data_IF_555049873519
#
_entry.id   IF_555049873519
#
_cell.length_a   1.000
_cell.length_b   1.000
_cell.length_c   1.000
_cell.angle_alpha   90.00
_cell.angle_beta   90.00
_cell.angle_gamma   90.00
#
_symmetry.space_group_name_H-M   'P 1'
#
loop_
_entity.id
_entity.type
_entity.pdbx_description
1 polymer ?
#
# COMPACT_ATOMS: atom_id res chain seq x y z
N UNK A 1 14.10 10.96 -18.29
CA UNK A 1 14.48 10.51 -19.20
C UNK A 1 13.45 11.11 -20.44
N UNK A 2 12.38 10.94 -19.83
CA UNK A 2 11.22 11.54 -20.88
C UNK A 2 10.75 12.60 -20.93
N UNK A 3 11.23 13.59 -20.36
CA UNK A 3 11.69 15.44 -20.99
C UNK A 3 12.17 16.11 -21.32
N UNK A 4 11.75 16.29 -22.59
CA UNK A 4 12.43 17.40 -23.55
C UNK A 4 13.08 18.89 -22.68
N UNK A 5 12.82 18.98 -21.78
CA UNK A 5 12.94 20.43 -21.44
C UNK A 5 12.99 20.16 -20.41
N UNK A 6 14.15 20.25 -19.27
CA UNK A 6 13.90 19.96 -17.33
C UNK A 6 13.93 21.71 -16.53
N UNK A 7 13.26 22.21 -16.37
CA UNK A 7 13.08 23.11 -15.53
C UNK A 7 12.95 22.61 -13.87
N UNK A 8 13.99 23.24 -13.05
CA UNK A 8 14.03 22.76 -11.84
C UNK A 8 13.92 23.76 -10.71
N UNK A 9 13.30 23.78 -9.37
CA UNK A 9 13.63 24.73 -8.49
C UNK A 9 14.46 23.93 -7.43
N UNK A 10 15.82 25.03 -6.85
CA UNK A 10 16.54 24.20 -6.23
C UNK A 10 16.25 24.61 -4.67
N UNK A 11 15.66 23.75 -4.14
CA UNK A 11 15.35 24.41 -2.48
C UNK A 11 16.29 23.90 -2.17
N UNK A 12 17.14 24.58 -0.59
CA UNK A 12 18.02 24.45 0.43
C UNK A 12 17.18 23.22 1.54
N UNK A 13 15.93 23.79 1.67
CA UNK A 13 15.50 22.49 2.57
C UNK A 13 15.26 21.46 2.00
N UNK A 14 15.31 20.72 0.21
CA UNK A 14 15.42 19.42 0.28
C UNK A 14 16.20 18.55 0.78
N UNK A 15 16.49 17.51 1.11
CA UNK A 15 16.68 16.51 1.87
C UNK A 15 18.18 15.97 0.82
N UNK A 16 19.13 15.77 0.56
CA UNK A 16 19.80 15.45 0.13
C UNK A 16 19.85 13.94 0.16
N UNK A 17 19.61 12.90 -0.90
CA UNK A 17 18.93 11.29 -0.94
C UNK A 17 20.09 10.84 -1.61
N UNK A 18 19.95 8.89 -1.00
CA UNK A 18 21.06 8.53 -2.67
C UNK A 18 20.78 7.52 -2.85
N UNK A 19 21.20 6.99 -4.05
CA UNK A 19 20.68 6.23 -4.56
C UNK A 19 20.43 6.59 -6.29
N UNK A 20 19.79 6.28 -6.87
CA UNK A 20 19.52 6.91 -8.67
C UNK A 20 18.45 8.09 -8.49
N UNK A 21 19.23 9.10 -8.03
CA UNK A 21 18.15 10.49 -7.71
C UNK A 21 19.26 11.61 -8.35
N UNK A 22 20.28 11.42 -8.38
CA UNK A 22 21.36 12.35 -9.22
C UNK A 22 20.62 12.53 -10.52
N UNK A 23 20.66 14.01 -10.89
CA UNK A 23 20.25 14.55 -12.27
C UNK A 23 21.67 15.71 -12.75
N UNK A 24 21.98 15.05 -13.51
CA UNK A 24 23.45 16.05 -14.17
C UNK A 24 23.05 17.41 -14.46
N UNK A 25 23.55 18.68 -13.39
CA UNK A 25 23.23 19.65 -13.41
C UNK A 25 23.21 20.71 -14.62
N UNK A 26 23.93 20.31 -15.91
CA UNK A 26 24.05 20.33 -17.25
C UNK A 26 22.60 19.48 -17.96
N UNK A 27 22.08 18.88 -17.47
CA UNK A 27 20.66 18.60 -17.86
C UNK A 27 19.03 19.69 -17.81
N UNK A 28 19.36 20.57 -16.83
CA UNK A 28 18.37 21.71 -16.45
C UNK A 28 18.93 22.76 -17.27
N UNK A 29 17.53 23.13 -18.12
CA UNK A 29 17.80 24.31 -19.06
C UNK A 29 17.42 25.87 -18.20
N UNK A 30 16.72 25.61 -17.38
CA UNK A 30 16.43 26.91 -16.40
C UNK A 30 15.97 26.60 -14.81
N UNK A 31 16.29 26.98 -13.96
CA UNK A 31 16.13 26.68 -12.63
C UNK A 31 16.15 28.52 -11.90
N UNK A 32 15.27 27.79 -10.56
CA UNK A 32 15.18 29.06 -9.93
C UNK A 32 15.30 28.56 -8.50
N UNK A 33 16.46 29.38 -7.52
CA UNK A 33 16.82 29.22 -5.74
C UNK A 33 15.82 29.41 -5.17
N UNK A 34 15.57 28.79 -3.94
CA UNK A 34 14.58 29.10 -3.03
C UNK A 34 15.17 28.44 -1.64
N UNK A 35 14.34 28.62 -0.41
CA UNK A 35 14.37 28.27 0.67
C UNK A 35 13.75 28.45 1.26
N UNK A 36 12.27 27.67 1.13
CA UNK A 36 11.34 27.80 1.23
C UNK A 36 11.09 26.06 2.71
N UNK A 37 10.16 26.53 3.48
CA UNK A 37 9.81 25.19 3.97
C UNK A 37 9.06 23.96 3.01
N UNK A 38 9.69 22.88 2.81
CA UNK A 38 8.49 22.28 2.52
C UNK A 38 7.54 21.75 2.91
N UNK A 39 5.92 21.02 1.91
CA UNK A 39 5.08 20.83 2.09
C UNK A 39 4.96 19.87 3.41
N UNK A 40 4.95 19.67 4.88
CA UNK A 40 4.48 18.55 5.63
C UNK A 40 3.17 17.58 5.22
N UNK A 41 3.18 16.39 5.67
CA UNK A 41 2.08 16.01 5.33
C UNK A 41 1.94 15.13 7.06
N UNK A 42 1.05 15.63 8.12
CA UNK A 42 0.62 15.47 9.13
C UNK A 42 -0.35 14.45 9.41
N UNK A 43 -0.07 13.37 9.81
CA UNK A 43 -1.26 11.83 9.97
C UNK A 43 -2.30 12.51 10.73
N UNK A 44 -3.44 12.07 10.43
CA UNK A 44 -4.57 11.99 11.17
C UNK A 44 -4.40 11.40 12.55
N UNK A 45 -5.21 11.93 13.30
CA UNK A 45 -5.83 10.53 14.25
C UNK A 45 -6.41 9.15 13.77
N UNK A 46 -5.97 8.10 14.74
CA UNK A 46 -6.20 7.00 14.27
C UNK A 46 -7.68 6.45 14.68
N UNK A 47 -8.70 5.98 13.76
CA UNK A 47 -9.54 5.46 14.08
C UNK A 47 -9.87 4.12 14.58
N UNK A 48 -10.96 4.02 15.11
CA UNK A 48 -11.21 2.36 16.07
C UNK A 48 -11.36 1.58 15.13
N UNK A 49 -12.32 1.90 13.66
CA UNK A 49 -12.18 1.11 12.42
C UNK A 49 -10.89 0.36 11.78
N UNK A 50 -9.48 1.81 11.95
CA UNK A 50 -8.45 1.57 11.44
C UNK A 50 -7.43 0.79 12.29
N UNK A 51 -7.81 0.94 13.90
CA UNK A 51 -7.10 0.31 14.95
C UNK A 51 -7.12 -1.47 15.09
N UNK A 52 -8.43 -1.51 14.66
CA UNK A 52 -8.48 -2.71 13.69
C UNK A 52 -8.19 -3.85 12.86
N UNK A 53 -8.48 -2.86 11.87
CA UNK A 53 -7.55 -3.47 10.85
C UNK A 53 -6.54 -3.72 10.52
N UNK A 54 -5.84 -2.59 11.36
CA UNK A 54 -4.03 -2.47 11.53
C UNK A 54 -3.76 -3.44 12.55
N UNK A 55 -4.35 -3.96 13.27
CA UNK A 55 -4.16 -5.16 14.43
C UNK A 55 -4.32 -6.53 13.54
N UNK A 56 -5.76 -6.74 12.19
CA UNK A 56 -5.69 -7.60 11.70
C UNK A 56 -4.30 -7.57 10.71
N UNK A 57 -3.71 -6.77 9.84
CA UNK A 57 -3.48 -6.79 8.92
C UNK A 57 -1.95 -7.11 9.72
N UNK A 58 -1.20 -6.73 10.94
CA UNK A 58 0.02 -6.87 12.04
C UNK A 58 -0.50 -8.14 12.12
N UNK A 59 -1.11 -9.05 12.26
CA UNK A 59 -1.35 -10.62 12.60
C UNK A 59 -0.47 -11.16 11.23
N UNK A 60 -1.13 -10.58 9.93
CA UNK A 60 -0.29 -11.21 8.70
C UNK A 60 1.26 -11.12 8.43
N UNK A 61 1.91 -10.25 9.14
CA UNK A 61 3.06 -9.73 8.65
C UNK A 61 4.11 -10.61 9.94
N UNK A 62 4.52 -11.82 9.03
CA UNK A 62 6.01 -12.27 10.03
C UNK A 62 6.80 -11.73 10.09
N UNK A 63 8.32 -12.07 11.26
CA UNK A 63 9.24 -11.32 11.80
C UNK A 63 9.95 -11.72 10.04
N UNK A 64 11.45 -10.59 10.15
CA UNK A 64 11.87 -10.76 8.62
C UNK A 64 11.27 -10.70 7.08
N UNK A 65 9.92 -9.84 7.49
CA UNK A 65 8.97 -9.34 6.13
C UNK A 65 9.25 -8.29 5.16
N UNK A 66 9.78 -7.99 3.76
CA UNK A 66 9.74 -7.23 3.46
C UNK A 66 8.45 -6.27 3.04
N UNK A 67 8.55 -5.20 3.74
CA UNK A 67 7.44 -4.24 3.49
C UNK A 67 7.27 -3.51 2.32
N UNK A 68 5.88 -3.09 1.64
CA UNK A 68 5.57 -2.26 0.83
C UNK A 68 4.08 -2.08 1.56
N UNK A 69 4.08 -0.32 1.88
CA UNK A 69 2.83 0.36 2.34
C UNK A 69 2.42 1.40 1.61
N UNK A 70 0.99 2.05 1.32
CA UNK A 70 0.84 3.15 1.48
C UNK A 70 1.03 4.05 1.95
N UNK A 71 0.60 5.30 2.08
CA UNK A 71 0.08 6.02 3.47
C UNK A 71 -1.39 6.59 3.62
N UNK A 72 -1.62 7.05 4.65
CA UNK A 72 -3.39 7.29 5.18
C UNK A 72 -3.40 6.30 6.54
N UNK A 73 -4.24 6.17 7.36
CA UNK A 73 -4.75 5.89 8.31
C UNK A 73 -4.72 3.81 8.10
N UNK A 74 -4.88 3.05 7.63
CA UNK A 74 -5.07 2.20 7.72
C UNK A 74 -3.31 1.59 7.57
N UNK A 75 -3.04 1.78 6.36
CA UNK A 75 -0.90 1.54 6.56
C UNK A 75 -0.62 1.96 8.01
N UNK A 76 -0.51 3.19 8.17
CA UNK A 76 0.06 3.65 9.23
C UNK A 76 -0.79 2.99 10.79
N UNK A 77 -1.79 2.42 10.88
CA UNK A 77 -2.31 1.92 11.63
C UNK A 77 -1.45 0.15 12.10
N UNK A 78 -0.86 -0.55 10.74
CA UNK A 78 -0.53 -1.50 10.83
C UNK A 78 0.94 -1.65 10.92
N UNK A 79 1.50 -0.53 10.92
CA UNK A 79 2.73 -0.12 10.69
C UNK A 79 2.97 0.18 12.28
N UNK A 80 1.93 1.01 13.63
CA UNK A 80 2.17 1.08 15.00
C UNK A 80 2.53 0.10 15.60
N UNK A 81 1.67 -1.20 15.31
CA UNK A 81 1.54 -2.54 15.64
C UNK A 81 2.96 -3.34 15.10
N UNK A 82 3.79 -3.00 14.29
CA UNK A 82 4.57 -3.62 14.33
C UNK A 82 6.40 -3.55 15.19
N UNK A 83 5.92 -2.93 15.69
CA UNK A 83 7.64 -2.22 17.06
C UNK A 83 7.77 -3.73 17.52
N UNK A 84 7.21 -4.73 18.13
CA UNK A 84 7.65 -5.99 18.37
C UNK A 84 7.97 -7.02 17.26
N UNK A 85 8.05 -6.77 15.73
CA UNK A 85 9.06 -7.38 14.77
C UNK A 85 10.28 -7.30 14.51
N UNK A 86 10.80 -8.73 14.40
CA UNK A 86 11.91 -8.47 14.14
C UNK A 86 12.49 -8.67 12.68
N UNK A 87 13.71 -7.83 12.34
CA UNK A 87 14.63 -8.11 11.22
C UNK A 87 13.51 -7.65 9.89
N UNK A 88 12.73 -6.59 10.01
CA UNK A 88 11.72 -6.39 8.45
C UNK A 88 12.70 -5.60 7.96
N UNK A 89 12.06 -5.53 6.67
CA UNK A 89 12.97 -4.71 5.63
C UNK A 89 11.96 -4.10 4.95
N UNK A 90 12.35 -2.78 3.99
CA UNK A 90 11.71 -1.82 3.64
C UNK A 90 12.08 -2.02 2.24
N UNK A 91 10.95 -2.32 1.18
CA UNK A 91 10.90 -1.83 -0.27
C UNK A 91 9.81 -1.86 -1.02
N UNK A 92 9.57 -0.61 -1.01
CA UNK A 92 8.02 0.69 -0.75
C UNK A 92 8.52 1.87 -2.02
N UNK A 93 7.35 1.82 -2.68
CA UNK A 93 7.01 3.12 -3.73
C UNK A 93 7.00 4.60 -2.58
N UNK A 94 7.02 4.54 -1.73
CA UNK A 94 6.31 5.62 -0.63
C UNK A 94 6.49 5.16 0.42
N UNK A 95 7.11 6.12 1.83
CA UNK A 95 6.36 5.73 3.22
C UNK A 95 6.39 6.93 3.71
N UNK A 96 6.34 6.95 5.31
CA UNK A 96 5.59 7.97 5.87
C UNK A 96 6.63 7.80 7.27
N UNK A 97 6.44 9.15 8.71
CA UNK A 97 7.01 9.14 9.24
C UNK A 97 7.07 7.80 10.81
N UNK A 98 5.75 6.76 10.24
CA UNK A 98 5.93 5.05 11.35
C UNK A 98 7.11 4.48 10.67
N UNK A 99 7.74 4.62 9.56
CA UNK A 99 8.86 3.86 9.15
C UNK A 99 10.04 3.96 9.98
N UNK A 100 10.05 5.30 9.93
CA UNK A 100 10.67 6.36 11.23
C UNK A 100 10.87 6.01 12.81
N UNK A 101 9.48 5.52 13.25
CA UNK A 101 9.31 5.01 14.38
C UNK A 101 9.71 3.69 14.23
N UNK A 102 9.60 2.66 13.30
CA UNK A 102 10.01 1.33 13.67
C UNK A 102 11.37 1.35 13.31
N UNK A 103 12.19 2.32 12.62
CA UNK A 103 13.81 2.35 12.50
C UNK A 103 14.12 2.45 13.75
N UNK A 104 14.04 3.74 14.29
CA UNK A 104 14.12 4.02 16.19
C UNK A 104 13.92 2.59 16.61
N UNK A 105 13.02 1.89 16.85
CA UNK A 105 13.33 0.76 17.71
C UNK A 105 13.73 -0.57 17.65
N UNK A 106 14.26 -0.75 16.36
CA UNK A 106 15.36 -1.51 15.74
C UNK A 106 14.43 -2.66 15.18
N UNK A 107 12.93 -2.27 14.86
CA UNK A 107 12.46 -3.75 13.90
C UNK A 107 12.62 -3.88 12.74
N UNK A 108 13.53 -2.75 12.12
CA UNK A 108 13.47 -2.59 10.50
C UNK A 108 15.18 -2.87 10.77
N UNK A 109 15.84 -3.68 10.06
CA UNK A 109 16.84 -4.03 9.88
C UNK A 109 17.61 -3.92 8.09
N UNK A 110 16.92 -4.15 7.41
CA UNK A 110 16.79 -4.50 6.23
C UNK A 110 18.06 -5.96 5.56
N UNK A 111 18.21 -6.65 6.79
CA UNK A 111 19.12 -7.90 6.77
C UNK A 111 18.96 -9.31 5.59
N UNK A 112 17.81 -9.20 5.86
CA UNK A 112 17.07 -10.36 5.18
C UNK A 112 16.55 -9.74 3.74
N UNK A 113 16.70 -8.87 3.15
CA UNK A 113 16.44 -8.77 2.05
C UNK A 113 17.37 -9.69 0.72
N UNK A 114 16.44 -10.18 -0.11
CA UNK A 114 17.62 -10.52 -1.39
C UNK A 114 18.17 -9.25 -2.00
N UNK A 115 17.57 -7.80 -2.23
CA UNK A 115 17.56 -6.97 -3.43
C UNK A 115 17.93 -5.64 -2.52
N UNK A 116 18.54 -5.20 -2.71
CA UNK A 116 19.18 -4.05 -2.03
C UNK A 116 19.64 -4.53 -0.45
N UNK A 117 20.33 -5.27 0.17
CA UNK A 117 20.26 -6.03 1.68
C UNK A 117 21.05 -4.54 2.65
N UNK A 118 20.70 -4.80 3.81
CA UNK A 118 21.11 -3.43 4.90
C UNK A 118 20.28 -2.03 4.35
N UNK A 119 19.30 -1.77 3.17
CA UNK A 119 18.93 -0.67 2.51
C UNK A 119 17.29 -0.85 2.52
N UNK A 120 16.81 0.42 3.10
CA UNK A 120 15.86 0.89 2.68
C UNK A 120 15.25 1.41 1.24
N UNK A 121 14.61 0.42 0.22
CA UNK A 121 14.41 1.54 -0.96
C UNK A 121 13.07 2.13 -0.88
N UNK A 122 13.32 3.30 -1.53
CA UNK A 122 11.69 3.84 -2.03
C UNK A 122 12.30 4.96 -3.10
N UNK A 123 10.70 5.52 -3.33
CA UNK A 123 11.15 6.49 -4.47
C UNK A 123 10.67 7.67 -4.03
N UNK A 124 9.99 7.17 -2.92
CA UNK A 124 9.43 9.36 -2.43
C UNK A 124 9.06 8.98 -0.82
N UNK A 125 8.87 9.95 -0.35
CA UNK A 125 8.16 10.15 0.88
C UNK A 125 7.07 11.10 1.17
N UNK A 126 6.64 10.97 2.24
CA UNK A 126 5.49 12.10 2.64
C UNK A 126 5.29 12.04 4.18
N UNK A 127 5.46 13.19 4.69
CA UNK A 127 5.21 13.30 6.52
C UNK A 127 5.97 14.39 6.90
N UNK A 128 6.51 14.40 8.05
CA UNK A 128 6.46 15.55 8.94
C UNK A 128 8.28 15.93 8.77
N UNK A 129 8.77 17.00 8.80
CA UNK A 129 9.97 17.50 9.17
C UNK A 129 11.07 16.34 9.77
N UNK A 130 10.64 15.56 10.97
CA UNK A 130 11.44 14.59 11.65
C UNK A 130 11.68 13.50 10.37
N UNK A 131 10.73 13.04 9.07
CA UNK A 131 11.08 12.41 7.84
C UNK A 131 11.74 13.02 7.12
N UNK A 132 12.09 13.86 7.16
CA UNK A 132 12.88 14.56 6.13
C UNK A 132 14.00 15.00 6.79
N UNK A 133 14.42 15.23 7.97
CA UNK A 133 15.72 14.77 8.59
C UNK A 133 16.30 13.40 8.83
N UNK A 134 15.62 12.49 8.80
CA UNK A 134 16.05 11.29 9.13
C UNK A 134 16.35 10.67 7.50
N UNK A 135 16.11 10.89 6.69
CA UNK A 135 16.40 10.20 4.95
C UNK A 135 17.32 11.53 4.65
N UNK A 136 17.91 12.74 5.32
CA UNK A 136 18.87 14.01 4.85
C UNK A 136 20.38 12.86 5.12
N UNK A 137 21.04 12.65 3.71
CA UNK A 137 22.56 11.96 3.91
C UNK A 137 22.51 10.83 4.51
N UNK A 138 21.00 10.20 4.50
CA UNK A 138 20.94 8.78 5.42
C UNK A 138 21.83 7.75 4.00
N UNK A 139 22.85 7.20 4.43
CA UNK A 139 23.50 6.17 3.45
C UNK A 139 22.66 4.91 3.63
N UNK A 140 21.87 4.36 4.90
CA UNK A 140 20.86 3.10 4.56
C UNK A 140 19.26 3.49 3.66
N UNK A 141 19.23 4.28 3.18
CA UNK A 141 18.17 4.52 2.37
C UNK A 141 18.78 5.19 0.89
N UNK A 142 17.79 4.57 -0.20
CA UNK A 142 18.00 4.50 -1.11
C UNK A 142 16.95 4.97 -2.09
N UNK A 143 16.91 6.01 -2.86
CA UNK A 143 15.46 6.36 -3.87
C UNK A 143 16.02 5.70 -4.72
N UNK A 144 15.12 5.52 -5.57
CA UNK A 144 15.24 5.16 -6.90
C UNK A 144 14.05 5.21 -7.56
N UNK A 145 13.71 5.91 -9.13
CA UNK A 145 12.46 6.11 -9.86
C UNK A 145 11.72 4.75 -9.89
N UNK A 146 10.40 5.19 -10.05
CA UNK A 146 9.68 4.25 -9.75
C UNK A 146 9.43 3.11 -10.67
N UNK A 147 9.79 3.05 -12.25
CA UNK A 147 10.05 1.79 -12.96
C UNK A 147 11.11 1.08 -11.86
N UNK A 148 12.33 1.36 -11.55
CA UNK A 148 13.29 0.11 -10.92
C UNK A 148 12.40 -0.39 -9.46
N UNK A 149 11.98 0.89 -8.34
CA UNK A 149 10.86 0.43 -7.04
C UNK A 149 9.99 -0.06 -7.03
N UNK A 150 9.11 0.38 -8.80
CA UNK A 150 7.82 -0.99 -8.54
C UNK A 150 8.22 -2.21 -9.56
N UNK A 151 9.56 -2.38 -10.03
CA UNK A 151 9.64 -3.46 -10.75
C UNK A 151 8.68 -5.08 -10.47
N UNK A 152 8.05 -5.68 -10.79
CA UNK A 152 7.75 -6.97 -9.87
C UNK A 152 8.97 -7.78 -10.17
N UNK A 153 9.90 -8.15 -11.13
CA UNK A 153 10.89 -8.77 -11.43
C UNK A 153 11.79 -8.64 -10.22
N UNK A 154 11.92 -7.18 -9.73
CA UNK A 154 12.92 -6.93 -8.30
C UNK A 154 12.31 -7.48 -6.91
N UNK A 155 11.16 -6.62 -6.55
CA UNK A 155 9.98 -6.99 -5.72
C UNK A 155 10.18 -8.68 -5.17
N UNK A 156 9.32 -9.25 -6.33
CA UNK A 156 9.34 -11.22 -6.39
C UNK A 156 10.88 -11.47 -5.78
N UNK A 157 12.12 -11.30 -5.79
CA UNK A 157 13.15 -11.74 -5.33
C UNK A 157 13.02 -11.58 -3.67
N UNK A 158 12.89 -10.60 -3.35
CA UNK A 158 12.61 -10.42 -1.46
C UNK A 158 11.76 -11.76 -0.80
N UNK A 159 12.04 -12.32 -0.07
CA UNK A 159 11.57 -13.21 0.55
C UNK A 159 10.21 -12.37 1.49
N UNK A 160 9.10 -13.37 1.80
CA UNK A 160 8.47 -12.89 2.57
C UNK A 160 7.88 -11.41 2.31
N UNK A 161 7.24 -10.58 1.29
CA UNK A 161 6.80 -9.63 0.55
C UNK A 161 5.66 -9.38 0.98
N UNK A 162 5.29 -8.29 1.71
CA UNK A 162 3.79 -8.24 2.95
C UNK A 162 3.55 -6.82 2.11
N UNK A 163 2.96 -6.76 0.74
CA UNK A 163 2.38 -5.49 0.49
C UNK A 163 1.07 -5.22 0.65
N UNK A 164 0.99 -3.89 1.51
CA UNK A 164 -0.23 -3.64 1.73
C UNK A 164 -1.04 -2.24 1.27
N UNK A 165 -1.89 -2.17 1.05
CA UNK A 165 -2.06 -1.37 0.05
C UNK A 165 -4.13 -0.80 0.59
N UNK A 166 -4.65 0.09 0.29
CA UNK A 166 -6.10 0.27 0.18
C UNK A 166 -6.81 0.07 -0.97
N UNK A 167 -8.54 0.31 -0.82
CA UNK A 167 -9.37 -0.49 -1.25
C UNK A 167 -10.32 0.88 -1.64
N UNK A 168 -10.99 1.62 -2.20
CA UNK A 168 -12.20 2.11 -2.34
C UNK A 168 -13.81 0.83 -1.78
N UNK A 169 -13.39 -0.08 -3.59
CA UNK A 169 -14.78 -1.21 -3.17
C UNK A 169 -13.69 -2.25 -3.42
N UNK A 170 -14.42 -3.71 -3.25
CA UNK A 170 -14.24 -5.10 -3.70
C UNK A 170 -15.65 -5.36 -4.01
N UNK A 171 -15.61 -5.99 -4.86
CA UNK A 171 -16.82 -6.87 -5.73
C UNK A 171 -16.49 -8.63 -5.34
N UNK A 172 -17.53 -8.94 -5.04
CA UNK A 172 -18.21 -10.25 -4.70
C UNK A 172 -16.86 -11.90 -5.02
N UNK A 173 -16.36 -10.94 -6.23
CA UNK A 173 -15.55 -11.71 -7.14
C UNK A 173 -13.88 -11.86 -6.68
N UNK A 174 -13.74 -10.54 -6.21
CA UNK A 174 -12.75 -10.19 -5.45
C UNK A 174 -11.98 -9.49 -6.56
N UNK A 175 -13.20 -8.43 -7.48
CA UNK A 175 -12.00 -7.37 -8.12
C UNK A 175 -12.05 -6.57 -7.36
N UNK A 176 -10.98 -5.30 -7.74
CA UNK A 176 -10.18 -4.14 -6.22
C UNK A 176 -10.66 -2.87 -7.28
N UNK A 177 -11.56 -2.21 -6.83
CA UNK A 177 -11.45 -0.50 -7.26
C UNK A 177 -10.29 -0.03 -6.04
N UNK A 178 -9.71 0.79 -6.49
CA UNK A 178 -8.71 1.81 -5.88
C UNK A 178 -9.12 3.26 -6.13
N UNK A 179 -9.23 3.40 -7.37
CA UNK A 179 -9.18 5.03 -8.10
C UNK A 179 -9.95 5.34 -8.25
N UNK A 180 -11.36 5.19 -8.18
CA UNK A 180 -12.52 6.02 -8.56
C UNK A 180 -13.79 5.10 -8.06
N UNK A 181 -14.61 6.10 -7.77
CA UNK A 181 -15.73 5.83 -7.52
C UNK A 181 -17.50 5.99 -8.78
N UNK A 182 -17.32 4.83 -9.13
CA UNK A 182 -18.24 5.18 -10.54
C UNK A 182 -17.29 5.37 -11.56
N UNK A 183 -17.80 6.88 -12.03
CA UNK A 183 -17.39 8.06 -13.61
C UNK A 183 -16.13 8.53 -12.92
N UNK A 184 -16.33 8.84 -11.72
CA UNK A 184 -15.43 9.99 -10.91
C UNK A 184 -14.31 8.79 -10.42
N UNK A 185 -13.10 9.49 -11.37
CA UNK A 185 -11.49 9.20 -11.19
C UNK A 185 -11.34 9.88 -9.85
N UNK A 186 -10.20 9.48 -8.88
CA UNK A 186 -9.42 10.26 -7.81
C UNK A 186 -8.16 10.42 -7.73
N UNK A 187 -7.59 9.63 -8.68
CA UNK A 187 -6.09 9.27 -8.73
C UNK A 187 -5.32 8.50 -9.33
N UNK A 188 -4.33 8.38 -10.40
CA UNK A 188 -3.64 7.53 -10.55
C UNK A 188 -3.85 6.00 -10.06
N UNK A 189 -3.44 5.12 -10.89
CA UNK A 189 -3.40 3.59 -10.16
C UNK A 189 -2.23 3.57 -8.89
N UNK A 190 -0.97 3.80 -9.63
CA UNK A 190 -0.28 4.18 -8.44
C UNK A 190 0.53 2.48 -9.03
N UNK A 191 1.55 2.47 -8.09
CA UNK A 191 2.11 1.24 -7.92
C UNK A 191 1.52 -0.24 -7.43
N UNK A 192 0.23 0.37 -6.79
CA UNK A 192 -0.48 -1.27 -6.35
C UNK A 192 -0.76 -2.58 -6.77
N UNK A 193 -0.87 -2.58 -7.94
CA UNK A 193 -0.93 -3.34 -9.16
C UNK A 193 0.52 -4.54 -8.81
N UNK A 194 1.44 -3.91 -9.19
CA UNK A 194 3.36 -4.22 -9.40
C UNK A 194 3.79 -4.74 -8.01
N UNK A 195 3.43 -4.35 -6.77
CA UNK A 195 3.23 -4.52 -5.50
C UNK A 195 2.71 -5.91 -4.84
N UNK A 196 1.36 -5.59 -5.40
CA UNK A 196 0.59 -7.24 -4.97
C UNK A 196 0.68 -8.23 -5.92
N UNK A 197 1.33 -8.08 -7.30
CA UNK A 197 1.95 -9.25 -8.26
C UNK A 197 3.20 -9.32 -7.80
N UNK A 198 4.33 -8.47 -7.01
CA UNK A 198 5.48 -8.78 -6.52
C UNK A 198 5.59 -9.22 -5.66
N UNK A 199 4.42 -9.33 -4.56
CA UNK A 199 4.44 -10.22 -3.16
C UNK A 199 3.47 -11.61 -3.69
N UNK A 200 2.48 -11.39 -4.31
CA UNK A 200 1.90 -12.67 -5.14
C UNK A 200 2.86 -13.77 -5.64
N UNK A 201 4.09 -13.00 -6.21
CA UNK A 201 4.93 -14.08 -7.01
C UNK A 201 6.42 -14.73 -5.52
N UNK A 202 6.58 -13.43 -4.98
CA UNK A 202 7.13 -13.90 -3.24
C UNK A 202 7.47 -15.35 -2.93
N UNK A 203 8.34 -16.06 -2.08
CA UNK A 203 8.03 -16.82 -1.38
C UNK A 203 7.74 -16.52 -0.20
N UNK A 204 6.57 -16.71 0.20
CA UNK A 204 5.77 -16.66 1.33
C UNK A 204 5.07 -15.35 1.35
N UNK A 205 5.53 -14.59 0.20
CA UNK A 205 4.79 -13.34 -0.04
C UNK A 205 3.38 -12.80 0.24
N UNK A 206 2.32 -11.97 1.03
CA UNK A 206 1.57 -12.02 1.42
C UNK A 206 0.55 -10.38 0.51
N UNK A 207 0.10 -10.22 -0.42
CA UNK A 207 -0.68 -9.37 -1.24
C UNK A 207 -1.36 -9.22 -0.17
N UNK A 208 -1.94 -7.92 0.38
CA UNK A 208 -3.05 -7.54 1.58
C UNK A 208 -4.19 -6.51 0.72
N UNK A 209 -5.24 -6.01 0.46
CA UNK A 209 -6.13 -5.01 0.18
C UNK A 209 -6.58 -5.10 1.25
N UNK A 210 -6.52 -3.67 2.33
CA UNK A 210 -7.22 -3.48 3.21
C UNK A 210 -8.44 -2.32 3.42
N UNK A 211 -9.39 -2.48 3.61
CA UNK A 211 -10.66 -1.61 4.06
C UNK A 211 -11.32 -1.44 4.60
N UNK A 212 -12.39 -0.24 5.71
CA UNK A 212 -13.15 -0.21 6.29
C UNK A 212 -14.50 -0.93 5.22
N UNK A 213 -15.22 -2.08 6.06
CA UNK A 213 -16.51 -2.75 5.56
C UNK A 213 -17.44 -1.49 5.45
N UNK A 214 -16.98 -0.25 5.39
CA UNK A 214 -18.34 0.68 5.36
C UNK A 214 -18.00 2.00 4.78
N UNK A 215 -18.55 2.56 4.09
CA UNK A 215 -18.50 4.15 4.03
C UNK A 215 -19.77 5.02 4.84
N UNK A 216 -19.63 6.31 4.12
CA UNK A 216 -20.72 7.19 4.64
C UNK A 216 -21.30 7.05 5.65
N UNK A 217 -20.54 7.11 6.90
CA UNK A 217 -20.91 6.32 8.00
C UNK A 217 -22.09 5.46 8.25
N UNK A 218 -21.46 4.49 7.67
CA UNK A 218 -22.16 3.26 7.73
C UNK A 218 -23.28 2.80 7.03
N UNK A 219 -23.44 3.87 6.07
CA UNK A 219 -24.37 3.85 5.25
C UNK A 219 -24.19 2.82 3.87
N UNK A 220 -23.01 2.56 3.43
CA UNK A 220 -22.61 2.49 2.24
C UNK A 220 -21.42 0.37 2.90
N UNK A 221 -21.90 -0.14 1.60
CA UNK A 221 -20.76 -1.18 1.47
C UNK A 221 -20.14 -0.96 1.09
N UNK A 222 -18.76 -1.29 1.46
CA UNK A 222 -16.99 -1.22 0.88
C UNK A 222 -17.35 -2.51 -0.34
N UNK A 223 -17.89 -3.65 0.30
CA UNK A 223 -18.17 -5.15 -0.13
C UNK A 223 -19.06 -5.33 -1.10
N UNK A 224 -19.37 -5.44 -2.31
CA UNK A 224 -20.25 -4.99 -3.07
C UNK A 224 -20.65 -6.20 -3.83
N UNK A 225 -21.85 -6.69 -4.46
CA UNK A 225 -22.05 -7.62 -5.71
C UNK A 225 -21.34 -7.33 -6.87
N UNK A 226 -21.06 -6.45 -7.28
CA UNK A 226 -20.46 -5.48 -8.24
C UNK A 226 -20.03 -4.15 -8.27
N UNK A 227 -18.73 -4.01 -8.25
CA UNK A 227 -17.92 -2.29 -8.77
C UNK A 227 -19.12 -1.67 -9.35
N UNK A 228 -19.42 -0.40 -8.89
CA UNK A 228 -20.01 1.19 -8.98
C UNK A 228 -19.69 0.63 -10.69
N UNK A 229 -20.89 0.77 -11.62
CA UNK A 229 -20.50 1.39 -13.03
C UNK A 229 -19.45 2.67 -13.42
N UNK A 230 -18.71 2.11 -14.47
CA UNK A 230 -17.74 3.17 -14.62
C UNK A 230 -16.50 2.89 -13.69
N UNK A 231 -16.53 2.33 -12.93
CA UNK A 231 -15.40 2.04 -11.60
C UNK A 231 -14.20 1.03 -12.12
N UNK A 232 -12.92 1.67 -12.03
CA UNK A 232 -11.55 0.98 -12.61
C UNK A 232 -10.76 -0.08 -11.49
N UNK A 233 -10.58 -1.08 -11.93
CA UNK A 233 -10.28 -2.70 -11.60
C UNK A 233 -8.69 -2.59 -11.41
N UNK A 234 -8.45 -1.79 -10.79
CA UNK A 234 -6.64 -1.86 -10.54
C UNK A 234 -6.24 -3.00 -9.70
N UNK A 235 -6.65 -3.46 -8.82
CA UNK A 235 -6.42 -4.76 -8.56
C UNK A 235 -7.21 -5.89 -9.18
N UNK A 236 -6.77 -6.64 -10.17
CA UNK A 236 -8.01 -7.49 -11.15
C UNK A 236 -8.26 -9.23 -10.05
N UNK A 237 -8.76 -9.99 -9.90
CA UNK A 237 -9.43 -11.36 -9.03
C UNK A 237 -8.58 -12.23 -9.07
N UNK A 238 -7.49 -12.13 -10.22
CA UNK A 238 -6.72 -13.07 -9.91
C UNK A 238 -5.39 -13.11 -9.52
N UNK A 239 -5.46 -11.66 -9.22
CA UNK A 239 -4.05 -11.02 -8.54
C UNK A 239 -4.35 -11.50 -6.52
N UNK A 240 -5.34 -10.78 -6.37
CA UNK A 240 -5.98 -10.27 -5.18
C UNK A 240 -5.73 -11.88 -4.01
N UNK A 241 -5.21 -11.93 -2.94
CA UNK A 241 -5.12 -12.84 -2.12
C UNK A 241 -6.19 -12.87 -0.96
N UNK A 242 -5.08 -11.70 -0.28
CA UNK A 242 -5.90 -11.12 1.19
C UNK A 242 -6.93 -9.99 1.25
N UNK A 243 -7.80 -9.68 1.41
CA UNK A 243 -9.06 -8.55 2.03
C UNK A 243 -8.91 -8.82 3.87
N UNK A 244 -8.89 -8.01 3.88
CA UNK A 244 -8.99 -7.32 5.12
C UNK A 244 -9.96 -6.26 5.70
N UNK A 245 -10.89 -6.51 6.57
CA UNK A 245 -11.75 -5.39 7.03
C UNK A 245 -11.84 -5.44 8.55
N UNK A 246 -12.24 -4.63 9.50
CA UNK A 246 -12.27 -4.61 10.71
C UNK A 246 -12.84 -5.95 11.02
N UNK A 247 -13.83 -6.77 10.03
CA UNK A 247 -14.46 -7.37 10.51
C UNK A 247 -13.77 -9.22 10.15
N UNK A 248 -12.29 -8.90 9.83
CA UNK A 248 -11.34 -9.99 9.45
C UNK A 248 -11.20 -9.91 8.36
N UNK A 249 -10.26 -10.97 8.30
CA UNK A 249 -9.05 -11.23 7.60
C UNK A 249 -9.47 -12.54 6.68
N UNK A 250 -9.34 -12.60 4.91
CA UNK A 250 -9.90 -13.44 4.33
C UNK A 250 -9.04 -13.98 3.14
N UNK A 251 -8.50 -15.11 2.58
CA UNK A 251 -7.36 -15.55 1.61
C UNK A 251 -8.35 -15.63 0.53
N UNK A 252 -8.15 -15.06 -0.43
CA UNK A 252 -9.54 -15.58 -1.83
C UNK A 252 -8.33 -16.40 -2.84
N UNK A 253 -6.85 -16.56 -2.44
CA UNK A 253 -6.18 -17.44 -3.26
C UNK A 253 -6.83 -19.00 -3.60
N UNK A 254 -6.34 -19.05 -4.68
CA UNK A 254 -6.88 -20.58 -5.43
C UNK A 254 -8.37 -21.47 -4.86
N UNK A 255 -9.21 -20.42 -4.18
CA UNK A 255 -10.86 -20.08 -4.26
C UNK A 255 -11.53 -19.89 -5.10
N UNK A 256 -12.67 -20.59 -5.36
CA UNK A 256 -13.77 -20.50 -6.47
C UNK A 256 -14.27 -19.61 -6.35
N UNK A 257 -15.48 -18.98 -7.24
CA UNK A 257 -15.77 -17.47 -7.08
C UNK A 257 -17.40 -17.70 -6.11
N UNK A 258 -17.93 -18.97 -5.89
CA UNK A 258 -18.69 -19.35 -4.55
C UNK A 258 -17.88 -19.16 -3.20
N UNK A 259 -16.62 -19.31 -3.12
CA UNK A 259 -15.85 -19.75 -1.70
C UNK A 259 -15.36 -18.58 -1.89
N UNK A 260 -15.33 -17.63 -2.82
CA UNK A 260 -14.83 -16.05 -2.72
C UNK A 260 -15.74 -15.08 -1.90
N UNK A 261 -17.21 -15.46 -2.82
CA UNK A 261 -18.32 -14.47 -2.37
C UNK A 261 -18.73 -15.17 -0.65
N UNK A 262 -18.55 -15.81 -0.30
CA UNK A 262 -19.04 -16.57 1.07
C UNK A 262 -17.64 -15.84 1.99
N UNK A 263 -16.36 -15.66 1.64
CA UNK A 263 -15.29 -15.68 2.26
C UNK A 263 -15.09 -13.68 2.43
N UNK A 264 -15.77 -13.40 1.19
CA UNK A 264 -16.01 -12.04 1.56
C UNK A 264 -17.35 -11.25 2.31
N UNK A 265 -17.90 -12.02 1.94
CA UNK A 265 -19.48 -11.76 2.41
C UNK A 265 -19.47 -12.09 4.38
N UNK A 266 -18.62 -13.14 4.76
CA UNK A 266 -17.92 -12.94 6.14
C UNK A 266 -17.28 -12.04 6.62
N UNK A 267 -16.82 -11.37 6.08
CA UNK A 267 -15.65 -9.79 6.35
C UNK A 267 -16.59 -8.35 5.88
N UNK A 268 -17.80 -8.80 5.32
CA UNK A 268 -18.59 -7.67 5.16
C UNK A 268 -19.28 -6.98 6.90
N UNK A 269 -19.81 -5.93 6.79
CA UNK A 269 -20.27 -5.32 7.98
C UNK A 269 -21.97 -6.01 7.87
N UNK A 270 -21.68 -6.50 9.45
CA UNK A 270 -23.17 -7.44 9.50
C UNK A 270 -24.54 -7.07 8.75
N UNK A 271 -24.79 -6.22 8.80
CA UNK A 271 -26.46 -5.22 8.29
C UNK A 271 -26.18 -5.32 6.84
N UNK A 272 -25.73 -5.65 5.94
CA UNK A 272 -25.29 -6.07 4.75
C UNK A 272 -25.26 -7.63 3.98
N UNK A 273 -24.72 -8.27 5.22
CA UNK A 273 -24.28 -9.72 5.12
C UNK A 273 -25.50 -10.49 4.25
N UNK A 274 -26.24 -10.24 4.96
CA UNK A 274 -27.82 -10.84 4.33
C UNK A 274 -27.92 -10.65 2.66
N UNK A 275 -28.20 -9.22 2.80
CA UNK A 275 -28.61 -9.11 1.21
C UNK A 275 -28.10 -9.53 0.57
N UNK A 276 -26.25 -9.26 0.80
CA UNK A 276 -25.36 -9.65 -0.21
C UNK A 276 -25.59 -11.16 -0.69
N UNK A 277 -25.58 -11.97 0.46
CA UNK A 277 -26.34 -13.39 -0.19
C UNK A 277 -27.03 -13.57 -1.21
N UNK A 278 -28.33 -12.65 -0.79
CA UNK A 278 -29.64 -13.20 -1.75
C UNK A 278 -29.27 -12.52 -2.92
N UNK A 279 -28.44 -11.27 -2.70
CA UNK A 279 -28.08 -10.80 -4.70
C UNK A 279 -27.34 -11.40 -5.47
N UNK A 280 -26.50 -12.23 -4.54
CA UNK A 280 -25.27 -13.18 -5.54
C UNK A 280 -26.27 -14.72 -5.65
N UNK A 281 -26.78 -14.89 -5.11
CA UNK A 281 -27.56 -16.30 -5.15
C UNK A 281 -28.48 -15.80 -6.61
N UNK A 282 -29.09 -14.85 -7.04
CA UNK A 282 -29.75 -14.56 -7.60
C UNK A 282 -29.34 -14.48 -8.58
N UNK A 283 -28.04 -14.13 -9.09
CA UNK A 283 -26.99 -13.80 -10.32
C UNK A 283 -26.43 -14.88 -10.43
N UNK A 284 -25.81 -15.99 -9.79
CA UNK A 284 -24.78 -16.67 -9.61
C UNK A 284 -24.99 -18.13 -9.48
N UNK A 285 -26.66 -18.29 -8.44
CA UNK A 285 -27.37 -19.58 -8.32
C UNK A 285 -26.77 -20.16 -7.35
N UNK A 286 -26.06 -19.31 -6.28
CA UNK A 286 -25.30 -20.41 -5.23
C UNK A 286 -26.13 -20.41 -4.29
N UNK A 287 -25.63 -21.83 -3.43
CA UNK A 287 -26.53 -22.32 -2.19
C UNK A 287 -25.81 -22.08 -1.16
N UNK A 288 -26.16 -21.38 -0.05
CA UNK A 288 -25.40 -20.76 0.93
C UNK A 288 -25.89 -21.70 2.21
#
# INVERSE_FOLDING_TARGET
DTAKIIIAEINEQMPRVHGNSVVPFSQIKAFIHTNRPLFEHVGEPETEVEARIGELVANLVPDRATLQMGIGGIPDAALSRLKHKRDLGIHTEMFSDRVVDLYEVGAITNKYKNVHPDRIVTSFVAGTKRLFDFIHDNPRIEFHPCDRTNDTNLIRKNDNVVAINSAIQVDLTGQVCADSMGHKIFSGIGGQMDFIRGAAKSKNGKPIIALPATAAKGKVSRIVLELNPGAGVVTTRGHVHWIVTEFGAVNLHGKTLRERAEALISIAHPDFQKELKKQVAGIRHFVF
#
